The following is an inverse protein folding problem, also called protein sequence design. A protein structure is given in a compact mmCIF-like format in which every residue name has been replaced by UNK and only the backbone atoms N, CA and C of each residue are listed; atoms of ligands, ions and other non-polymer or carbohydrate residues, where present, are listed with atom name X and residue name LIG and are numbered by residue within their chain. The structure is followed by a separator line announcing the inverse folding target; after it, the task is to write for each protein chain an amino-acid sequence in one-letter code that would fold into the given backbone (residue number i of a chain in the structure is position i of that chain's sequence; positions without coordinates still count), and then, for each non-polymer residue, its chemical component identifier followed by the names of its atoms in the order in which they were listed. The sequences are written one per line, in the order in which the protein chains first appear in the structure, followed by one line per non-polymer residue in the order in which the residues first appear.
data_IF_065007438793
#
_entry.id   IF_065007438793
#
_cell.length_a   1.000
_cell.length_b   1.000
_cell.length_c   1.000
_cell.angle_alpha   90.00
_cell.angle_beta   90.00
_cell.angle_gamma   90.00
#
_symmetry.space_group_name_H-M   'P 1'
#
loop_
_entity.id
_entity.type
_entity.pdbx_description
1 polymer ?
#
# COMPACT_ATOMS: atom_id res chain seq x y z
N UNK A 1 -53.05 17.45 6.19
CA UNK A 1 -51.73 18.08 7.14
C UNK A 1 -51.23 17.93 5.47
N UNK A 2 -50.79 18.66 4.94
CA UNK A 2 -49.27 18.77 4.17
C UNK A 2 -48.62 18.73 4.59
N UNK A 3 -47.14 18.27 4.01
CA UNK A 3 -45.74 18.02 4.62
C UNK A 3 -44.85 18.91 4.96
N UNK A 4 -43.96 19.66 5.74
CA UNK A 4 -43.43 20.61 5.10
C UNK A 4 -42.37 20.75 4.26
N UNK A 5 -42.47 21.86 3.18
CA UNK A 5 -41.51 21.77 2.31
C UNK A 5 -39.98 22.06 3.23
N UNK A 6 -39.27 21.33 3.06
CA UNK A 6 -37.89 21.79 3.40
C UNK A 6 -37.24 22.27 2.91
N UNK A 7 -36.95 23.81 3.54
CA UNK A 7 -36.72 25.17 2.67
C UNK A 7 -35.09 24.77 1.94
N UNK A 8 -34.92 25.37 0.82
CA UNK A 8 -34.03 25.19 -0.46
C UNK A 8 -32.95 25.58 -0.10
N UNK A 9 -31.85 25.47 -0.32
CA UNK A 9 -30.47 25.94 0.21
C UNK A 9 -30.00 26.86 -0.85
N UNK A 10 -29.80 28.33 -0.60
CA UNK A 10 -29.35 28.86 -2.50
C UNK A 10 -28.17 28.37 -2.06
N UNK A 11 -27.49 27.60 -3.03
CA UNK A 11 -26.10 27.47 -3.86
C UNK A 11 -25.70 28.86 -4.08
N UNK A 12 -24.31 29.25 -3.59
CA UNK A 12 -23.40 30.01 -4.42
C UNK A 12 -23.35 29.92 -5.63
N UNK A 13 -23.31 31.08 -6.86
CA UNK A 13 -23.42 30.97 -8.08
C UNK A 13 -21.96 30.88 -8.40
N UNK A 14 -21.33 29.48 -8.59
CA UNK A 14 -20.02 29.04 -9.04
C UNK A 14 -19.39 28.11 -8.80
N UNK A 15 -20.14 26.99 -8.71
CA UNK A 15 -19.78 25.48 -8.68
C UNK A 15 -20.82 24.83 -8.90
N UNK A 16 -21.25 24.53 -9.72
CA UNK A 16 -22.70 23.59 -10.49
C UNK A 16 -21.54 22.36 -10.78
N UNK A 17 -22.49 21.18 -10.70
CA UNK A 17 -22.00 19.91 -11.07
C UNK A 17 -23.52 18.97 -11.41
N UNK A 18 -23.28 18.27 -11.93
CA UNK A 18 -24.53 17.60 -12.29
C UNK A 18 -24.53 16.78 -11.97
N UNK A 19 -25.96 15.86 -11.59
CA UNK A 19 -26.09 14.46 -10.43
C UNK A 19 -25.69 13.38 -10.76
N UNK A 20 -25.31 12.86 -11.95
CA UNK A 20 -24.15 11.59 -12.19
C UNK A 20 -23.11 11.81 -11.86
N UNK A 21 -21.98 13.40 -12.23
CA UNK A 21 -20.91 13.52 -11.30
C UNK A 21 -20.89 13.65 -9.93
N UNK A 22 -22.20 14.51 -9.11
CA UNK A 22 -21.88 13.83 -7.59
C UNK A 22 -22.03 12.44 -7.29
N UNK A 23 -22.89 11.43 -7.82
CA UNK A 23 -23.04 10.45 -7.13
C UNK A 23 -21.41 9.51 -7.44
N UNK A 24 -20.69 9.91 -8.16
CA UNK A 24 -19.52 9.10 -8.91
C UNK A 24 -18.09 9.77 -7.96
N UNK A 25 -18.63 11.18 -7.34
CA UNK A 25 -17.90 11.47 -6.83
C UNK A 25 -16.22 12.62 -6.80
N UNK A 26 -16.84 12.71 -8.61
CA UNK A 26 -15.72 13.26 -9.71
C UNK A 26 -15.99 14.85 -9.91
N UNK A 27 -15.03 15.27 -10.45
CA UNK A 27 -15.04 16.75 -11.25
C UNK A 27 -16.37 16.70 -11.94
N UNK A 28 -16.98 17.75 -12.28
CA UNK A 28 -17.89 17.84 -13.05
C UNK A 28 -17.60 19.21 -14.10
N UNK A 29 -17.20 19.48 -15.14
CA UNK A 29 -16.23 20.23 -16.35
C UNK A 29 -17.21 20.53 -17.26
N UNK A 30 -17.13 21.48 -17.74
CA UNK A 30 -18.16 21.84 -18.96
C UNK A 30 -16.77 22.40 -20.04
N UNK A 31 -17.34 22.28 -21.03
CA UNK A 31 -16.47 23.11 -22.18
C UNK A 31 -16.76 24.46 -22.00
N UNK A 32 -16.38 25.40 -22.65
CA UNK A 32 -16.48 26.89 -22.23
C UNK A 32 -17.23 26.99 -23.68
N UNK A 33 -17.27 26.05 -24.94
CA UNK A 33 -17.35 27.00 -26.10
C UNK A 33 -18.94 25.57 -26.11
N UNK A 34 -19.41 24.69 -25.15
CA UNK A 34 -20.50 23.75 -25.32
C UNK A 34 -20.48 23.17 -23.82
N UNK A 35 -21.76 23.92 -23.24
CA UNK A 35 -22.37 24.17 -21.64
C UNK A 35 -24.03 23.44 -21.83
N UNK A 36 -23.84 22.09 -22.55
CA UNK A 36 -24.94 20.98 -22.41
C UNK A 36 -24.48 20.02 -22.17
N UNK A 37 -23.35 19.43 -22.03
CA UNK A 37 -23.14 17.96 -21.35
C UNK A 37 -21.89 18.73 -21.08
N UNK A 38 -21.53 17.97 -19.92
CA UNK A 38 -20.32 18.01 -19.01
C UNK A 38 -19.10 17.06 -19.62
N UNK A 39 -17.62 17.07 -19.91
CA UNK A 39 -16.82 16.15 -20.35
C UNK A 39 -17.15 14.80 -19.75
N UNK A 40 -17.21 14.52 -18.53
CA UNK A 40 -17.11 13.13 -17.85
C UNK A 40 -18.25 12.88 -18.94
N UNK A 41 -19.88 13.13 -18.51
CA UNK A 41 -21.18 12.38 -18.56
C UNK A 41 -20.58 12.53 -20.31
N UNK A 42 -20.19 13.60 -21.60
CA UNK A 42 -20.11 13.16 -22.77
C UNK A 42 -19.47 11.64 -23.05
N UNK A 43 -18.26 11.57 -22.60
CA UNK A 43 -17.47 10.75 -22.55
C UNK A 43 -18.19 9.42 -22.25
N UNK A 44 -19.06 9.17 -21.41
CA UNK A 44 -19.90 8.33 -20.68
C UNK A 44 -20.89 7.85 -20.97
N UNK A 45 -21.02 8.64 -22.19
CA UNK A 45 -22.54 8.49 -23.31
C UNK A 45 -23.42 8.75 -21.92
N UNK A 46 -23.81 9.39 -20.82
CA UNK A 46 -25.00 9.33 -19.23
C UNK A 46 -25.18 10.58 -19.34
N UNK A 47 -26.78 10.52 -18.91
CA UNK A 47 -27.29 11.74 -18.79
C UNK A 47 -26.96 12.70 -18.29
N UNK A 48 -26.42 13.91 -18.47
CA UNK A 48 -25.88 14.89 -17.65
C UNK A 48 -27.18 16.08 -17.06
N UNK A 49 -27.89 15.79 -15.71
CA UNK A 49 -28.72 16.77 -15.40
C UNK A 49 -28.33 17.10 -14.65
N UNK A 50 -28.47 18.41 -14.48
CA UNK A 50 -28.23 19.79 -14.06
C UNK A 50 -27.98 19.57 -12.19
N UNK A 51 -27.81 20.12 -10.99
CA UNK A 51 -28.24 19.69 -9.69
C UNK A 51 -29.34 20.97 -9.67
N UNK A 52 -29.55 22.08 -10.40
CA UNK A 52 -31.05 22.82 -10.47
C UNK A 52 -32.01 22.12 -10.54
N UNK A 53 -31.89 20.89 -11.35
CA UNK A 53 -33.41 20.08 -11.29
C UNK A 53 -33.26 19.53 -10.06
N UNK A 54 -34.72 19.02 -10.12
CA UNK A 54 -35.00 18.11 -8.50
C UNK A 54 -34.11 16.42 -9.27
N UNK A 55 -33.79 15.65 -8.55
CA UNK A 55 -32.98 14.44 -8.79
C UNK A 55 -33.89 13.67 -9.53
N UNK A 56 -35.56 13.64 -9.39
CA UNK A 56 -36.49 12.64 -10.01
C UNK A 56 -36.48 13.03 -11.61
N UNK A 57 -36.03 13.66 -12.16
CA UNK A 57 -36.02 14.37 -13.43
C UNK A 57 -34.77 13.39 -14.19
N UNK A 58 -33.71 12.86 -12.82
CA UNK A 58 -32.40 12.02 -13.80
C UNK A 58 -32.93 10.81 -13.33
N UNK A 59 -33.52 10.12 -13.96
CA UNK A 59 -33.46 8.43 -14.74
C UNK A 59 -32.03 7.85 -14.98
N UNK A 60 -31.73 6.75 -14.47
CA UNK A 60 -30.40 6.12 -14.87
C UNK A 60 -30.68 5.52 -16.54
N UNK A 61 -30.61 5.44 -17.33
CA UNK A 61 -30.62 4.55 -18.55
C UNK A 61 -29.86 3.16 -18.35
N UNK A 62 -30.38 2.39 -18.12
CA UNK A 62 -30.03 0.91 -18.40
C UNK A 62 -29.10 1.32 -19.91
N UNK A 63 -27.85 1.06 -19.75
CA UNK A 63 -26.98 0.68 -20.78
C UNK A 63 -27.05 0.31 -22.08
N UNK A 64 -27.67 1.32 -23.09
CA UNK A 64 -27.35 0.98 -24.79
C UNK A 64 -26.22 1.22 -25.04
N UNK A 65 -25.25 0.03 -25.55
CA UNK A 65 -24.04 -0.47 -26.27
C UNK A 65 -23.86 0.83 -27.44
N UNK A 66 -22.52 0.60 -27.64
CA UNK A 66 -22.02 2.37 -28.26
C UNK A 66 -23.19 2.64 -30.17
N UNK A 67 -22.94 3.77 -29.86
CA UNK A 67 -23.49 4.60 -31.13
C UNK A 67 -22.05 4.24 -31.84
N UNK A 68 -21.55 3.81 -32.91
CA UNK A 68 -20.84 4.24 -33.91
C UNK A 68 -21.66 4.99 -34.80
N UNK A 69 -20.86 6.02 -35.55
CA UNK A 69 -21.02 6.62 -36.31
C UNK A 69 -21.68 6.13 -37.89
N UNK A 70 -22.35 6.31 -38.54
CA UNK A 70 -23.07 5.58 -40.01
C UNK A 70 -22.06 5.87 -40.81
N UNK A 71 -21.78 5.10 -41.68
CA UNK A 71 -21.59 4.76 -43.22
C UNK A 71 -21.97 3.91 -44.00
N UNK A 72 -23.24 4.31 -44.68
CA UNK A 72 -23.51 3.43 -45.64
C UNK A 72 -23.54 2.02 -46.37
N UNK A 73 -25.02 1.54 -46.55
CA UNK A 73 -25.40 0.15 -47.84
C UNK A 73 -25.16 -0.71 -47.85
N UNK A 74 -26.55 -1.87 -47.60
CA UNK A 74 -26.44 -2.65 -48.83
C UNK A 74 -27.58 -3.63 -47.82
N UNK A 75 -28.67 -3.54 -48.05
CA UNK A 75 -29.68 -4.96 -48.42
C UNK A 75 -30.04 -5.83 -47.52
N UNK A 76 -31.27 -6.25 -47.11
CA UNK A 76 -32.09 -7.29 -46.68
C UNK A 76 -32.42 -8.53 -47.64
N UNK A 77 -32.66 -10.02 -47.26
CA UNK A 77 -33.06 -10.52 -46.02
C UNK A 77 -32.85 -11.89 -45.87
N UNK A 78 -33.48 -12.74 -44.32
CA UNK A 78 -34.56 -13.83 -44.43
C UNK A 78 -34.12 -14.96 -43.21
N UNK A 79 -35.11 -14.75 -42.91
CA UNK A 79 -35.26 -16.19 -41.69
C UNK A 79 -34.59 -17.28 -41.83
N UNK A 80 -34.40 -18.13 -40.73
CA UNK A 80 -35.25 -19.37 -39.97
C UNK A 80 -34.09 -20.01 -39.03
N UNK A 81 -34.44 -20.58 -38.52
CA UNK A 81 -35.28 -21.61 -37.81
C UNK A 81 -33.80 -22.76 -36.96
N UNK A 82 -33.89 -22.96 -35.61
CA UNK A 82 -33.72 -24.32 -35.37
C UNK A 82 -32.04 -24.69 -35.61
N UNK A 83 -31.45 -25.00 -33.92
CA UNK A 83 -31.32 -25.99 -33.45
C UNK A 83 -30.43 -25.95 -31.87
N UNK A 84 -31.21 -26.71 -31.14
CA UNK A 84 -30.24 -26.73 -29.91
C UNK A 84 -29.43 -28.07 -29.82
N UNK A 85 -27.68 -27.39 -29.77
CA UNK A 85 -27.55 -28.83 -29.05
C UNK A 85 -26.20 -27.97 -28.11
N UNK A 86 -26.51 -28.14 -27.09
CA UNK A 86 -25.15 -28.05 -25.38
C UNK A 86 -24.45 -28.19 -26.57
N UNK A 87 -23.26 -27.19 -25.70
CA UNK A 87 -21.96 -27.43 -25.68
C UNK A 87 -21.54 -26.78 -24.41
N UNK A 88 -21.48 -27.62 -23.79
CA UNK A 88 -20.13 -27.42 -22.11
C UNK A 88 -18.79 -26.46 -22.67
N UNK A 89 -19.25 -25.04 -22.42
CA UNK A 89 -17.64 -24.13 -22.38
C UNK A 89 -17.24 -24.64 -21.34
N UNK A 90 -16.50 -25.04 -21.59
CA UNK A 90 -15.02 -25.66 -20.49
C UNK A 90 -14.43 -24.04 -20.06
N UNK A 91 -14.14 -23.46 -19.22
CA UNK A 91 -13.96 -22.21 -18.60
C UNK A 91 -11.89 -23.04 -18.55
N UNK A 92 -11.24 -22.61 -19.78
CA UNK A 92 -10.01 -22.63 -20.13
C UNK A 92 -9.03 -21.51 -19.64
N UNK A 93 -9.21 -21.94 -17.77
CA UNK A 93 -8.05 -21.31 -17.46
C UNK A 93 -6.42 -21.34 -18.04
N UNK A 94 -5.64 -19.92 -17.95
CA UNK A 94 -4.43 -20.21 -18.32
C UNK A 94 -4.08 -20.29 -17.12
N UNK A 95 -2.63 -21.87 -17.38
CA UNK A 95 -2.22 -22.34 -16.79
C UNK A 95 -0.99 -21.74 -16.90
N UNK A 96 -0.66 -21.21 -15.64
CA UNK A 96 0.60 -20.35 -15.16
C UNK A 96 1.32 -21.05 -15.54
N UNK A 97 2.08 -21.74 -16.06
CA UNK A 97 3.46 -22.11 -15.99
C UNK A 97 4.24 -21.54 -14.94
N UNK A 98 4.86 -21.13 -13.75
CA UNK A 98 5.50 -21.06 -13.31
C UNK A 98 6.44 -22.25 -12.76
N UNK A 99 7.93 -21.86 -14.11
CA UNK A 99 9.01 -23.13 -13.32
C UNK A 99 9.50 -22.84 -12.78
N UNK A 100 9.08 -22.09 -11.23
CA UNK A 100 9.58 -21.96 -10.20
C UNK A 100 10.43 -23.48 -9.93
N UNK A 101 12.14 -23.57 -9.88
CA UNK A 101 12.71 -24.56 -9.73
C UNK A 101 12.60 -24.96 -7.89
N UNK A 102 12.41 -26.10 -8.13
CA UNK A 102 12.11 -26.92 -6.64
C UNK A 102 12.88 -26.91 -5.39
N UNK A 103 14.55 -25.86 -5.91
CA UNK A 103 14.92 -24.94 -4.84
C UNK A 103 14.51 -23.78 -4.03
N UNK A 104 13.52 -23.35 -5.66
CA UNK A 104 13.09 -21.98 -4.86
C UNK A 104 12.20 -22.17 -3.84
N UNK A 105 11.32 -23.12 -4.10
CA UNK A 105 9.70 -23.42 -3.60
C UNK A 105 10.20 -24.03 -2.01
N UNK A 106 11.67 -24.79 -1.88
CA UNK A 106 12.18 -25.35 -0.76
C UNK A 106 12.58 -24.30 0.45
N UNK A 107 13.11 -23.42 -0.63
CA UNK A 107 13.63 -21.88 0.60
C UNK A 107 12.37 -21.26 1.07
N UNK A 108 11.33 -21.39 0.24
CA UNK A 108 9.87 -20.53 0.81
C UNK A 108 9.16 -21.22 2.01
N UNK A 109 9.68 -22.95 2.22
CA UNK A 109 8.97 -23.24 2.86
C UNK A 109 9.74 -23.56 4.61
N UNK A 110 11.09 -23.07 4.64
CA UNK A 110 11.43 -23.46 5.91
C UNK A 110 12.36 -21.81 6.29
N UNK A 111 11.25 -21.84 7.50
CA UNK A 111 11.85 -20.08 8.00
C UNK A 111 13.06 -20.23 8.35
N UNK A 112 14.34 -21.23 8.63
CA UNK A 112 15.17 -20.97 9.83
C UNK A 112 16.15 -21.50 7.93
N UNK A 113 15.88 -21.63 6.81
CA UNK A 113 16.55 -21.30 6.06
C UNK A 113 16.32 -20.09 5.26
N UNK A 114 15.25 -19.39 5.36
CA UNK A 114 15.12 -17.86 4.59
C UNK A 114 16.08 -16.87 6.48
N UNK A 115 15.61 -17.50 7.45
CA UNK A 115 16.78 -16.62 8.47
C UNK A 115 18.23 -16.32 7.96
N UNK A 116 18.96 -17.62 7.73
CA UNK A 116 20.29 -17.74 7.36
C UNK A 116 20.13 -16.80 5.96
N UNK A 117 19.42 -16.85 4.85
CA UNK A 117 19.64 -16.63 3.87
C UNK A 117 19.61 -15.05 3.83
N UNK A 118 18.57 -14.36 4.90
CA UNK A 118 18.48 -12.41 5.13
C UNK A 118 19.98 -12.55 6.11
N UNK A 119 20.44 -13.46 7.03
CA UNK A 119 21.27 -12.94 7.65
C UNK A 119 22.96 -12.87 7.00
N UNK A 120 22.71 -13.77 6.05
CA UNK A 120 24.25 -13.73 5.07
C UNK A 120 23.89 -12.70 4.01
N UNK A 121 22.84 -12.35 3.66
CA UNK A 121 22.66 -10.75 3.30
C UNK A 121 22.77 -9.74 4.07
N UNK A 122 23.37 -9.61 5.61
CA UNK A 122 23.33 -8.31 6.38
C UNK A 122 24.74 -7.96 5.65
N UNK A 123 25.07 -6.20 6.41
CA UNK A 123 26.47 -5.69 5.72
C UNK A 123 27.15 -6.05 6.99
N UNK A 124 28.55 -6.03 6.58
CA UNK A 124 29.52 -6.66 7.53
C UNK A 124 29.37 -5.99 8.52
N UNK A 125 29.74 -6.25 9.96
CA UNK A 125 29.82 -5.60 11.36
C UNK A 125 30.45 -4.31 11.03
N UNK A 126 31.91 -4.09 10.04
CA UNK A 126 32.31 -2.83 9.87
C UNK A 126 31.19 -1.82 9.50
N UNK A 127 30.94 -2.09 8.86
CA UNK A 127 29.95 -1.64 7.79
C UNK A 127 28.54 -0.90 8.45
N UNK A 128 28.31 -2.00 9.16
CA UNK A 128 27.24 -1.69 10.28
C UNK A 128 27.98 -0.51 11.27
N UNK A 129 28.68 -0.75 11.76
CA UNK A 129 29.19 0.17 13.08
C UNK A 129 29.09 1.60 12.41
N UNK A 130 30.06 1.36 10.80
CA UNK A 130 30.10 2.74 10.17
C UNK A 130 28.61 3.23 10.10
N UNK A 131 27.55 3.08 9.46
CA UNK A 131 26.23 3.09 9.25
C UNK A 131 25.74 3.69 10.51
N UNK A 132 26.07 2.95 11.74
CA UNK A 132 25.64 3.49 12.92
C UNK A 132 26.25 4.56 13.81
N UNK A 133 27.38 5.08 13.26
CA UNK A 133 28.08 5.62 13.69
C UNK A 133 28.07 7.21 12.82
N UNK A 134 27.52 7.20 11.77
CA UNK A 134 27.22 8.55 10.80
C UNK A 134 25.76 8.73 10.86
N UNK A 135 24.93 7.87 11.61
CA UNK A 135 23.84 8.11 11.79
C UNK A 135 23.45 9.41 13.00
N UNK A 136 24.69 9.62 13.91
CA UNK A 136 24.02 11.02 15.02
C UNK A 136 23.74 10.41 15.91
N UNK A 137 23.45 11.56 16.22
CA UNK A 137 22.07 11.91 17.58
C UNK A 137 21.15 10.64 17.28
N UNK A 138 19.85 10.61 18.13
CA UNK A 138 19.06 9.67 18.26
C UNK A 138 17.70 9.58 16.95
N UNK A 139 18.57 8.91 16.25
CA UNK A 139 17.46 8.90 15.35
C UNK A 139 16.11 7.80 15.68
N UNK A 140 15.24 8.97 16.23
CA UNK A 140 13.64 8.81 15.96
C UNK A 140 13.36 8.22 14.56
N UNK A 141 13.28 6.79 14.51
CA UNK A 141 12.45 6.29 12.97
C UNK A 141 11.32 6.78 12.88
N UNK A 142 11.15 7.46 11.70
CA UNK A 142 9.75 8.20 11.56
C UNK A 142 8.34 6.66 11.95
N UNK A 143 8.55 5.93 11.85
CA UNK A 143 7.95 4.80 12.55
C UNK A 143 7.75 4.67 13.79
N UNK A 144 8.60 5.19 14.64
CA UNK A 144 8.64 4.92 16.10
C UNK A 144 7.23 6.33 16.54
N UNK A 145 7.97 7.39 16.08
CA UNK A 145 6.89 8.29 15.95
C UNK A 145 5.82 8.18 15.56
N UNK A 146 4.96 6.71 15.00
CA UNK A 146 3.42 6.26 15.13
C UNK A 146 3.17 5.29 15.65
N UNK A 147 3.82 5.02 16.37
CA UNK A 147 3.98 3.82 17.38
C UNK A 147 4.56 3.94 19.12
N UNK A 148 4.33 5.04 19.20
CA UNK A 148 5.03 4.95 20.33
C UNK A 148 4.95 6.28 21.18
N UNK A 149 4.41 6.48 22.49
CA UNK A 149 4.22 7.58 23.27
C UNK A 149 5.16 8.83 22.91
N UNK A 150 4.45 9.86 22.92
CA UNK A 150 5.25 11.01 23.01
C UNK A 150 6.53 11.23 24.52
N UNK A 151 6.04 11.11 25.36
CA UNK A 151 7.05 10.81 26.58
C UNK A 151 8.01 9.66 26.67
N UNK A 152 7.60 8.80 25.74
CA UNK A 152 8.59 7.67 25.66
C UNK A 152 9.82 8.04 24.18
N UNK A 153 9.41 8.83 23.56
CA UNK A 153 10.09 9.86 22.56
C UNK A 153 11.25 10.55 22.97
N UNK A 154 10.42 11.56 24.01
CA UNK A 154 11.06 12.77 24.85
C UNK A 154 11.87 12.65 25.32
N UNK A 155 11.89 11.48 26.04
CA UNK A 155 12.93 10.58 27.32
C UNK A 155 14.47 10.60 26.42
N UNK A 156 15.52 10.81 26.16
CA UNK A 156 16.59 10.98 24.86
C UNK A 156 16.37 9.76 24.89
N UNK A 157 16.45 8.83 23.73
CA UNK A 157 15.68 7.79 23.35
C UNK A 157 17.25 7.23 22.81
N UNK A 158 17.93 6.26 24.30
CA UNK A 158 18.60 5.26 23.97
C UNK A 158 18.16 4.59 23.10
N UNK A 159 18.91 4.16 21.92
CA UNK A 159 19.39 2.63 21.38
C UNK A 159 18.48 2.72 20.45
N UNK A 160 18.17 3.80 19.22
CA UNK A 160 18.12 3.38 17.98
C UNK A 160 19.59 2.69 17.36
N UNK A 161 20.93 3.58 17.78
CA UNK A 161 22.02 3.00 17.42
C UNK A 161 22.68 2.15 17.98
N UNK A 162 22.50 1.81 19.58
CA UNK A 162 22.42 0.77 20.29
C UNK A 162 22.17 -0.65 20.16
N UNK A 163 20.75 -0.47 19.44
CA UNK A 163 20.25 -1.75 19.03
C UNK A 163 20.46 -2.32 17.55
N UNK A 164 20.89 -1.27 16.61
CA UNK A 164 21.47 -1.80 15.37
C UNK A 164 22.85 -1.89 15.68
N UNK A 165 23.50 -1.55 16.50
CA UNK A 165 24.60 -2.46 17.01
C UNK A 165 24.66 -3.99 17.19
N UNK A 166 23.59 -4.60 17.70
CA UNK A 166 23.07 -5.61 18.16
C UNK A 166 22.52 -6.65 17.42
N UNK A 167 23.58 -6.62 16.08
CA UNK A 167 22.92 -7.65 14.89
C UNK A 167 22.35 -9.07 15.53
N UNK A 168 21.22 -9.42 14.98
CA UNK A 168 20.48 -10.70 14.98
C UNK A 168 21.11 -11.91 14.91
N UNK A 169 21.02 -12.58 15.79
CA UNK A 169 21.68 -13.80 15.08
C UNK A 169 21.27 -14.89 14.35
N UNK A 170 21.93 -15.58 13.29
CA UNK A 170 21.89 -16.07 12.11
C UNK A 170 20.39 -17.08 12.48
N UNK A 171 19.83 -17.56 13.51
CA UNK A 171 18.98 -18.41 13.62
C UNK A 171 17.59 -17.60 14.39
N UNK A 172 17.49 -16.24 14.56
CA UNK A 172 16.62 -15.58 15.18
C UNK A 172 15.53 -15.37 13.61
N UNK A 173 14.10 -15.13 13.73
CA UNK A 173 13.06 -15.60 13.76
C UNK A 173 13.78 -14.27 11.83
N UNK A 174 12.95 -14.63 10.82
CA UNK A 174 13.56 -14.42 9.69
C UNK A 174 12.79 -12.30 9.88
N UNK A 175 11.32 -12.58 10.45
CA UNK A 175 10.55 -10.79 10.80
C UNK A 175 11.55 -10.14 11.27
N UNK A 176 12.43 -10.50 12.55
CA UNK A 176 13.19 -9.95 13.24
C UNK A 176 14.80 -9.53 12.56
N UNK A 177 14.79 -10.27 11.57
CA UNK A 177 16.21 -9.58 10.70
C UNK A 177 15.84 -9.23 9.64
N UNK A 178 14.44 -9.29 9.22
CA UNK A 178 13.80 -7.80 8.18
C UNK A 178 13.53 -7.11 9.05
N UNK A 179 12.77 -6.90 9.89
CA UNK A 179 12.91 -5.37 11.00
C UNK A 179 14.11 -4.88 10.57
N UNK A 180 15.49 -5.66 11.04
CA UNK A 180 16.38 -4.91 11.20
C UNK A 180 17.06 -4.84 10.03
N UNK A 181 17.04 -5.28 9.14
CA UNK A 181 17.29 -4.67 7.45
C UNK A 181 16.62 -3.42 7.12
N UNK A 182 15.25 -3.52 7.24
CA UNK A 182 14.95 -2.07 7.36
C UNK A 182 15.08 -0.42 7.84
N UNK A 183 15.10 -1.21 9.26
CA UNK A 183 15.66 0.06 10.51
C UNK A 183 17.22 0.49 9.58
N UNK A 184 18.02 -0.45 9.46
CA UNK A 184 19.55 0.36 8.20
C UNK A 184 18.97 0.57 7.11
N UNK A 185 17.79 0.05 6.35
CA UNK A 185 17.60 0.93 5.43
C UNK A 185 17.32 2.45 5.67
N UNK A 186 16.29 2.32 6.40
CA UNK A 186 15.96 3.39 7.14
C UNK A 186 16.73 4.96 7.04
N UNK A 187 18.01 4.06 8.11
CA UNK A 187 18.92 5.07 8.57
C UNK A 187 19.76 5.44 7.25
N UNK A 188 20.51 4.69 6.49
CA UNK A 188 21.05 5.05 5.12
C UNK A 188 19.93 5.76 4.03
N UNK A 189 18.70 5.84 4.23
CA UNK A 189 17.69 7.05 3.68
C UNK A 189 17.64 8.42 3.81
N UNK A 190 18.50 8.33 5.05
CA UNK A 190 18.39 9.60 5.83
C UNK A 190 20.22 10.46 6.18
N UNK A 191 20.56 9.65 5.61
CA UNK A 191 22.47 10.00 5.39
C UNK A 191 22.84 10.40 4.28
N UNK A 192 23.22 11.87 4.12
CA UNK A 192 23.41 12.30 3.11
C UNK A 192 24.66 11.91 3.03
N UNK A 193 25.38 11.74 1.72
CA UNK A 193 26.72 10.97 2.04
C UNK A 193 27.82 11.96 1.78
N UNK A 194 27.87 13.28 1.55
CA UNK A 194 28.61 13.93 1.75
C UNK A 194 29.04 14.86 3.04
N UNK A 195 28.16 14.27 4.02
CA UNK A 195 28.02 15.06 5.68
C UNK A 195 28.72 14.01 6.14
N UNK A 196 29.06 12.55 5.74
CA UNK A 196 29.51 11.69 6.38
C UNK A 196 30.72 11.11 5.80
N UNK A 197 32.19 11.00 6.15
CA UNK A 197 33.52 10.73 5.37
C UNK A 197 33.19 8.75 5.76
N UNK A 198 32.74 8.23 6.68
CA UNK A 198 32.81 7.01 7.22
C UNK A 198 32.16 5.95 6.30
N UNK A 199 31.07 7.07 6.16
CA UNK A 199 30.09 5.96 4.49
C UNK A 199 30.62 6.20 3.47
N UNK A 200 31.30 6.87 3.04
CA UNK A 200 31.91 6.41 1.49
C UNK A 200 33.03 5.47 1.55
N UNK A 201 33.05 5.16 2.44
CA UNK A 201 34.20 3.89 3.13
C UNK A 201 33.77 2.54 3.30
N UNK A 202 32.45 2.50 2.94
CA UNK A 202 31.91 1.16 2.87
C UNK A 202 31.97 0.18 1.40
N UNK A 203 31.82 -0.96 1.62
CA UNK A 203 31.65 -2.03 0.61
C UNK A 203 31.10 -1.94 -0.27
N UNK A 204 29.51 -1.35 0.37
CA UNK A 204 28.98 -1.14 -1.28
C UNK A 204 28.59 0.20 -1.26
N UNK A 205 28.00 0.66 -2.35
CA UNK A 205 27.72 2.18 -1.63
C UNK A 205 26.38 2.35 -1.07
N UNK A 206 25.94 3.49 -0.61
CA UNK A 206 25.18 3.47 0.75
C UNK A 206 23.53 3.26 -0.13
N UNK A 207 23.11 3.75 -1.09
CA UNK A 207 22.18 3.75 -1.92
C UNK A 207 21.93 2.08 -2.42
N UNK A 208 23.07 1.39 -2.80
CA UNK A 208 23.07 -0.15 -3.09
C UNK A 208 22.87 -0.89 -1.71
N UNK A 209 23.53 -0.83 -0.71
CA UNK A 209 22.79 -1.41 0.44
C UNK A 209 21.83 -0.62 0.74
N UNK A 210 21.43 0.06 0.60
CA UNK A 210 19.90 0.80 1.17
C UNK A 210 19.04 -0.45 0.40
N UNK A 211 18.75 -0.28 -1.19
CA UNK A 211 17.78 -0.52 -1.80
C UNK A 211 18.10 -2.77 -1.62
N UNK A 212 18.99 -2.93 -1.49
CA UNK A 212 19.35 -4.09 -1.68
C UNK A 212 18.68 -5.21 -0.06
N UNK A 213 19.03 -4.52 1.09
CA UNK A 213 18.54 -4.81 2.24
C UNK A 213 16.66 -4.38 2.27
N UNK A 214 16.27 -2.92 1.40
CA UNK A 214 14.91 -3.27 1.87
C UNK A 214 14.28 -3.81 0.66
N UNK A 215 14.45 -4.32 -0.51
CA UNK A 215 14.19 -5.09 -1.33
C UNK A 215 14.17 -6.84 -0.37
N UNK A 216 15.09 -7.24 -0.09
CA UNK A 216 15.47 -8.38 0.47
C UNK A 216 14.10 -8.63 1.67
N UNK A 217 14.30 -7.71 2.53
CA UNK A 217 12.84 -7.98 3.47
C UNK A 217 11.91 -7.78 3.36
N UNK A 218 11.52 -6.85 1.68
CA UNK A 218 10.05 -6.48 1.26
C UNK A 218 9.31 -7.86 1.04
N UNK A 219 10.49 -8.45 -0.41
CA UNK A 219 10.26 -9.73 -1.31
C UNK A 219 9.85 -11.16 -0.45
N UNK A 220 11.06 -11.00 0.72
CA UNK A 220 11.29 -12.61 1.41
C UNK A 220 10.27 -12.74 2.47
N UNK A 221 9.87 -11.65 3.11
CA UNK A 221 9.24 -11.57 4.62
C UNK A 221 8.20 -10.87 4.11
N UNK A 222 7.80 -9.42 4.16
CA UNK A 222 6.81 -8.81 4.13
C UNK A 222 5.66 -9.23 3.04
N UNK A 223 5.80 -9.33 2.09
CA UNK A 223 4.85 -10.16 0.87
C UNK A 223 4.14 -10.94 1.18
N UNK A 224 4.55 -12.02 2.01
CA UNK A 224 4.51 -13.25 2.84
C UNK A 224 3.97 -12.79 4.12
N UNK A 225 2.06 -13.47 4.14
CA UNK A 225 0.78 -12.87 5.07
C UNK A 225 1.37 -13.86 6.35
N UNK A 226 2.28 -15.38 6.03
CA UNK A 226 2.56 -15.72 7.36
C UNK A 226 3.45 -15.48 8.41
N UNK A 227 4.32 -14.38 7.74
CA UNK A 227 5.25 -13.96 8.94
C UNK A 227 4.18 -12.26 9.66
N UNK A 228 3.57 -11.75 9.18
CA UNK A 228 2.94 -10.76 9.40
C UNK A 228 1.45 -10.89 10.82
N UNK A 229 1.47 -11.82 11.70
CA UNK A 229 0.33 -11.89 12.30
C UNK A 229 1.20 -11.35 13.90
N UNK A 230 2.10 -10.79 13.55
CA UNK A 230 2.90 -10.52 15.01
C UNK A 230 3.24 -8.80 15.11
N UNK A 231 3.75 -8.44 16.17
CA UNK A 231 3.71 -6.83 16.52
C UNK A 231 5.19 -6.27 15.56
N UNK A 232 6.36 -7.07 15.32
CA UNK A 232 7.38 -6.88 14.54
C UNK A 232 7.15 -7.49 12.96
N UNK A 233 6.53 -7.93 12.90
CA UNK A 233 5.69 -7.80 11.54
C UNK A 233 4.60 -6.75 10.75
N UNK A 234 3.76 -6.21 11.61
CA UNK A 234 3.19 -5.26 11.60
C UNK A 234 4.26 -3.55 11.62
N UNK A 235 5.32 -4.01 12.50
CA UNK A 235 6.36 -2.64 12.30
C UNK A 235 7.11 -2.89 10.80
N UNK A 236 7.28 -4.17 10.52
CA UNK A 236 7.54 -4.13 9.15
C UNK A 236 7.25 -3.66 7.78
N UNK A 237 5.71 -3.91 7.96
CA UNK A 237 4.85 -3.02 6.98
C UNK A 237 4.93 -1.58 6.86
N UNK A 238 4.98 -1.06 7.92
CA UNK A 238 5.02 0.26 8.79
C UNK A 238 6.16 1.36 8.18
N UNK A 239 7.57 0.16 8.58
CA UNK A 239 8.49 0.86 8.31
C UNK A 239 8.54 0.90 6.53
N UNK A 240 8.31 -0.19 5.40
CA UNK A 240 8.14 -0.36 3.87
C UNK A 240 7.03 0.45 3.79
N UNK A 241 6.35 1.28 4.43
CA UNK A 241 5.61 2.24 4.00
C UNK A 241 6.45 3.48 4.28
N UNK A 242 6.61 3.55 5.14
CA UNK A 242 7.82 4.80 5.52
C UNK A 242 9.01 4.96 4.08
N UNK A 243 9.79 3.93 3.95
CA UNK A 243 11.13 3.79 3.09
C UNK A 243 10.38 3.93 1.41
N UNK A 244 9.05 3.33 1.28
CA UNK A 244 8.52 3.50 -0.13
C UNK A 244 7.96 5.23 -0.42
N UNK A 245 7.96 5.93 0.76
CA UNK A 245 7.30 7.37 0.71
C UNK A 245 8.43 7.92 0.19
N UNK A 246 9.31 7.75 1.16
CA UNK A 246 10.80 8.31 1.07
C UNK A 246 11.30 8.39 0.10
N UNK A 247 11.23 6.88 -0.49
CA UNK A 247 12.32 6.94 -2.28
C UNK A 247 11.08 7.94 -3.39
N UNK A 248 9.75 8.21 -2.78
CA UNK A 248 8.93 9.01 -3.55
C UNK A 248 7.89 7.91 -4.41
N UNK A 249 7.77 6.71 -3.81
CA UNK A 249 6.81 5.65 -4.48
C UNK A 249 5.66 5.26 -3.47
N UNK A 250 4.28 7.17 -3.47
CA UNK A 250 3.28 6.73 -2.66
C UNK A 250 2.33 6.23 -3.15
N UNK A 251 2.39 5.48 -5.01
CA UNK A 251 1.31 4.24 -4.75
C UNK A 251 1.71 3.11 -3.80
N UNK A 252 2.91 2.41 -3.43
CA UNK A 252 3.52 1.35 -3.02
C UNK A 252 3.33 1.68 -1.63
N UNK A 253 3.92 2.91 -1.22
CA UNK A 253 3.56 3.33 0.11
C UNK A 253 2.27 3.05 0.93
N UNK A 254 0.83 3.79 0.14
CA UNK A 254 -0.17 3.72 0.36
C UNK A 254 -0.76 1.83 0.50
N UNK A 255 -0.15 1.31 -0.73
CA UNK A 255 -0.47 0.18 -0.50
C UNK A 255 -0.52 -1.13 0.77
N UNK A 256 1.14 -0.25 1.01
CA UNK A 256 1.57 -0.92 2.38
C UNK A 256 1.41 -0.57 3.70
N UNK A 257 0.79 0.82 3.44
CA UNK A 257 -0.32 1.22 4.53
C UNK A 257 -1.71 0.76 5.10
N UNK A 258 -1.89 0.41 3.73
CA UNK A 258 -3.39 -0.34 3.68
C UNK A 258 -3.16 -2.04 4.03
N UNK A 259 -2.29 -2.57 3.61
CA UNK A 259 -2.16 -3.71 4.49
C UNK A 259 -2.02 -3.85 6.02
N UNK A 260 -1.11 -2.49 6.21
CA UNK A 260 -0.56 -2.67 7.84
C UNK A 260 -2.19 -2.00 9.04
N UNK A 261 -2.83 -1.49 8.12
CA UNK A 261 -4.30 -1.04 9.13
C UNK A 261 -5.02 -2.50 8.72
N UNK A 262 -4.74 -3.13 7.58
CA UNK A 262 -6.05 -4.69 7.62
C UNK A 262 -5.14 -5.54 8.34
N UNK A 263 -3.58 -5.58 9.12
CA UNK A 263 -3.40 -6.69 9.44
C UNK A 263 -3.60 -6.32 11.36
N UNK A 264 -3.40 -5.05 11.44
CA UNK A 264 -3.52 -4.61 12.64
C UNK A 264 -5.17 -4.87 13.53
N UNK A 265 -5.97 -4.33 12.37
CA UNK A 265 -7.78 -5.16 13.01
C UNK A 265 -7.73 -6.37 12.83
N UNK A 266 -6.88 -7.23 12.12
CA UNK A 266 -6.79 -8.47 12.32
C UNK A 266 -6.48 -9.53 13.76
N UNK A 267 -5.23 -8.42 14.10
CA UNK A 267 -4.83 -8.43 15.44
C UNK A 267 -5.74 -7.74 16.71
N UNK A 268 -6.77 -7.13 16.23
CA UNK A 268 -7.92 -6.80 17.26
C UNK A 268 -7.33 -5.24 17.75
N UNK A 269 -6.36 -4.73 17.06
CA UNK A 269 -5.77 -3.55 17.74
C UNK A 269 -6.63 -2.10 17.83
N UNK A 270 -7.58 -2.23 17.04
CA UNK A 270 -8.43 -1.64 16.90
C UNK A 270 -10.17 -1.46 18.45
N UNK A 271 -9.97 -2.11 19.22
CA UNK A 271 -10.91 -2.77 20.31
C UNK A 271 -10.11 -2.20 21.18
N UNK A 272 -10.38 -1.44 22.15
CA UNK A 272 -10.54 -1.22 23.48
C UNK A 272 -10.31 -2.05 24.32
N UNK A 273 -11.01 -3.29 24.10
CA UNK A 273 -10.91 -4.48 24.79
C UNK A 273 -9.59 -5.47 25.06
N UNK A 274 -9.35 -5.56 26.13
CA UNK A 274 -8.32 -5.90 26.70
C UNK A 274 -7.90 -7.34 26.15
N UNK A 275 -8.58 -7.90 25.11
CA UNK A 275 -8.17 -9.20 24.93
C UNK A 275 -7.44 -8.65 23.34
N UNK A 276 -6.31 -8.05 23.75
CA UNK A 276 -5.37 -7.88 22.48
C UNK A 276 -4.80 -9.38 21.93
N UNK A 277 -5.12 -9.91 20.49
CA UNK A 277 -4.37 -11.33 20.36
C UNK A 277 -3.42 -10.95 19.44
N UNK A 278 -2.15 -10.69 19.65
CA UNK A 278 -0.95 -10.25 19.00
C UNK A 278 -0.05 -11.08 19.52
N UNK A 279 0.71 -11.59 18.51
CA UNK A 279 2.40 -12.09 18.76
C UNK A 279 3.34 -11.65 18.70
N UNK A 280 4.18 -11.53 20.05
CA UNK A 280 5.65 -10.81 20.38
C UNK A 280 6.62 -11.71 20.03
N UNK A 281 7.39 -11.68 18.83
CA UNK A 281 8.58 -12.62 18.69
C UNK A 281 9.27 -12.06 19.18
N UNK A 282 10.33 -11.36 19.88
CA UNK A 282 11.14 -10.79 20.57
C UNK A 282 10.55 -10.45 22.14
N UNK A 283 10.40 -10.92 23.28
CA UNK A 283 10.58 -10.89 24.77
C UNK A 283 10.89 -9.34 24.55
N UNK A 284 11.60 -8.61 23.92
CA UNK A 284 12.23 -7.25 24.65
C UNK A 284 11.85 -6.30 24.10
N UNK A 285 10.46 -6.59 22.42
CA UNK A 285 9.92 -5.67 22.08
C UNK A 285 9.26 -4.77 22.86
N UNK A 286 9.65 -3.78 22.86
CA UNK A 286 8.87 -2.90 23.44
C UNK A 286 7.01 -2.04 22.43
N UNK A 287 5.71 -2.43 22.82
CA UNK A 287 4.94 -1.85 21.62
C UNK A 287 4.10 -1.42 22.69
N UNK A 288 3.32 -0.64 21.66
CA UNK A 288 2.11 0.19 22.55
C UNK A 288 0.89 -0.34 21.43
N UNK A 289 0.29 -1.18 21.45
CA UNK A 289 -0.76 -1.34 20.38
C UNK A 289 -1.93 -0.27 20.43
N UNK A 290 -2.46 0.03 21.27
CA UNK A 290 -3.47 1.30 21.62
C UNK A 290 -3.05 2.82 20.58
N UNK A 291 -1.82 2.61 20.21
CA UNK A 291 -0.66 4.00 19.17
C UNK A 291 -0.61 3.20 17.74
N UNK A 292 -0.91 1.96 17.77
CA UNK A 292 -0.38 1.27 16.45
C UNK A 292 -1.70 1.19 15.52
#
# INVERSE_FOLDING_TARGET
MSPPHAKRQKLRKGTHSCWACKRRKMKCVFDPFDNTICKPCQIRGSKCVSQEFPEDVWIPDTRTGGRNINTDQGQIPLMSSEDGKGSGYGILTPTSTILTTSASLDLYRSPQRLSRLLHKSLPSQKDTERICQAGGDPLILAHEILTMPYDTLSKPALKTSETLLNVPNVNTHPVLIARYMLQLATVLQHLHPDLHEGIKSLSETPRATMERLANLAIDLVITRDEFLGSIEGLECIMIESMYQANIGSLRRSWVSNRKAMGIAQLMRLDRSDHRTQFEVLDPNTRCHPQIM
#
